data_IF_915250693745
#
_entry.id   IF_915250693745
#
_cell.length_a   1.000
_cell.length_b   1.000
_cell.length_c   1.000
_cell.angle_alpha   90.00
_cell.angle_beta   90.00
_cell.angle_gamma   90.00
#
_symmetry.space_group_name_H-M   'P 1'
#
loop_
_entity.id
_entity.type
_entity.pdbx_description
1 polymer ?
#
# COMPACT_ATOMS: atom_id res chain seq x y z
N UNK A 1 -0.26 15.93 -14.86
CA UNK A 1 -0.84 17.26 -15.16
C UNK A 1 -2.23 16.82 -14.03
N UNK A 2 -2.94 17.55 -12.89
CA UNK A 2 -4.05 17.13 -12.53
C UNK A 2 -4.74 18.54 -12.68
N UNK A 3 -6.03 18.69 -13.09
CA UNK A 3 -6.91 20.24 -12.58
C UNK A 3 -7.15 20.16 -11.27
N UNK A 4 -6.99 21.09 -11.13
CA UNK A 4 -7.21 21.32 -9.73
C UNK A 4 -8.43 22.78 -9.64
N UNK A 5 -9.40 22.74 -8.92
CA UNK A 5 -10.45 23.16 -8.41
C UNK A 5 -10.67 23.85 -7.27
N UNK A 6 -11.30 25.46 -7.33
CA UNK A 6 -11.15 25.61 -5.56
C UNK A 6 -11.31 24.85 -4.26
N UNK A 7 -10.78 24.98 -3.60
CA UNK A 7 -10.94 24.07 -2.42
C UNK A 7 -9.89 22.94 -2.45
N UNK A 8 -8.79 22.60 -3.78
CA UNK A 8 -8.30 21.32 -3.93
C UNK A 8 -6.61 21.88 -2.88
N UNK A 9 -6.22 20.95 -2.25
CA UNK A 9 -4.60 21.07 -1.83
C UNK A 9 -3.42 21.10 -2.94
N UNK A 10 -2.59 21.88 -2.76
CA UNK A 10 -1.62 21.84 -4.33
C UNK A 10 -0.28 21.49 -2.94
N UNK A 11 0.83 20.99 -4.06
CA UNK A 11 1.78 20.77 -2.93
C UNK A 11 3.19 21.40 -3.67
N UNK A 12 3.96 21.24 -2.83
CA UNK A 12 5.34 22.38 -2.64
C UNK A 12 6.32 21.42 -3.83
N UNK A 13 6.87 22.17 -4.73
CA UNK A 13 7.55 21.55 -5.33
C UNK A 13 7.23 21.34 -6.84
N UNK A 14 5.67 21.42 -6.81
CA UNK A 14 4.99 21.08 -8.45
C UNK A 14 4.74 22.07 -8.69
N UNK A 15 4.72 22.38 -10.50
CA UNK A 15 5.01 23.34 -11.19
C UNK A 15 3.43 23.79 -11.94
N UNK A 16 2.79 24.94 -11.81
CA UNK A 16 1.71 25.20 -12.31
C UNK A 16 1.95 25.08 -13.77
N UNK A 17 0.92 24.62 -14.69
CA UNK A 17 1.64 24.61 -15.73
C UNK A 17 0.36 25.87 -16.73
N UNK A 18 -0.62 26.08 -16.65
CA UNK A 18 -1.87 26.56 -16.97
C UNK A 18 -2.23 27.52 -15.98
N UNK A 19 -2.87 28.70 -16.22
CA UNK A 19 -4.28 29.20 -15.11
C UNK A 19 -2.87 30.32 -14.52
N UNK A 20 -4.02 30.78 -13.54
CA UNK A 20 -3.84 31.41 -12.43
C UNK A 20 -4.52 31.11 -11.53
N UNK A 21 -4.27 30.85 -10.33
CA UNK A 21 -4.64 30.59 -8.94
C UNK A 21 -4.20 31.29 -7.46
N UNK A 22 -4.61 31.21 -6.61
CA UNK A 22 -4.46 31.87 -5.68
C UNK A 22 -4.40 30.70 -4.30
N UNK A 23 -3.41 31.05 -3.64
CA UNK A 23 -3.35 29.63 -2.61
C UNK A 23 -3.22 30.16 -1.14
N UNK A 24 -3.32 29.44 -0.21
CA UNK A 24 -3.08 30.01 1.30
C UNK A 24 -1.83 28.43 1.38
N UNK A 25 -0.93 29.08 1.73
CA UNK A 25 0.51 27.95 2.62
C UNK A 25 -0.51 27.38 3.89
N UNK A 26 -0.44 26.41 4.12
CA UNK A 26 -0.89 25.81 5.26
C UNK A 26 0.05 24.84 6.18
N UNK A 27 1.14 24.77 5.36
CA UNK A 27 2.68 24.02 6.15
C UNK A 27 3.57 24.67 5.81
N UNK A 28 4.82 24.98 6.01
CA UNK A 28 6.11 25.83 5.53
C UNK A 28 7.14 25.44 6.04
N UNK A 29 8.23 25.56 5.88
CA UNK A 29 9.53 25.12 5.79
C UNK A 29 10.12 23.83 5.89
N UNK A 30 10.13 22.89 6.85
CA UNK A 30 10.49 21.92 7.50
C UNK A 30 9.13 20.47 7.07
N UNK A 31 7.91 20.99 7.29
CA UNK A 31 6.52 20.58 7.91
C UNK A 31 5.97 20.73 6.05
N UNK A 32 6.68 21.33 5.12
CA UNK A 32 5.94 20.97 4.17
C UNK A 32 6.20 19.49 3.25
N UNK A 33 5.55 18.86 2.32
CA UNK A 33 5.31 17.85 1.50
C UNK A 33 6.77 16.95 1.28
N UNK A 34 7.11 18.26 0.53
CA UNK A 34 8.39 18.28 -0.40
C UNK A 34 9.84 18.07 0.97
N UNK A 35 9.89 18.64 2.06
CA UNK A 35 10.78 18.43 3.11
C UNK A 35 10.57 17.33 3.99
N UNK A 36 9.27 16.75 4.32
CA UNK A 36 9.25 15.43 4.56
C UNK A 36 9.87 14.20 3.60
N UNK A 37 9.64 14.50 2.37
CA UNK A 37 10.26 13.24 1.46
C UNK A 37 11.76 13.35 1.14
N UNK A 38 12.47 15.11 1.75
CA UNK A 38 13.36 14.95 1.20
C UNK A 38 14.38 14.08 2.80
N UNK A 39 13.69 14.34 3.99
CA UNK A 39 14.07 13.77 4.96
C UNK A 39 13.77 12.16 5.00
N UNK A 40 12.76 11.34 4.96
CA UNK A 40 12.56 9.94 4.62
C UNK A 40 13.27 9.62 3.82
N UNK A 41 13.97 9.93 2.19
CA UNK A 41 15.22 9.53 1.66
C UNK A 41 16.47 9.81 2.31
N UNK A 42 17.13 10.68 3.01
CA UNK A 42 18.34 11.04 3.79
C UNK A 42 18.18 10.16 5.42
N UNK A 43 17.10 9.84 5.53
CA UNK A 43 16.89 8.65 6.91
C UNK A 43 17.24 7.03 6.51
N UNK A 44 16.47 6.89 5.02
CA UNK A 44 16.50 5.81 4.82
C UNK A 44 18.11 5.28 4.16
N UNK A 45 18.70 6.26 2.90
CA UNK A 45 19.98 6.41 3.14
C UNK A 45 21.08 6.35 3.69
N UNK A 46 20.63 6.67 5.10
CA UNK A 46 21.73 6.86 6.39
C UNK A 46 21.75 5.56 7.04
N UNK A 47 20.34 4.64 6.64
CA UNK A 47 20.15 3.69 7.53
C UNK A 47 21.21 2.43 7.23
N UNK A 48 21.16 1.35 7.94
CA UNK A 48 21.97 0.29 7.95
C UNK A 48 21.26 -0.83 7.30
N UNK A 49 21.03 -1.18 6.17
CA UNK A 49 20.54 -2.68 5.60
C UNK A 49 21.43 -3.72 6.60
N UNK A 50 20.51 -4.98 6.81
CA UNK A 50 21.20 -6.35 7.65
C UNK A 50 22.19 -6.67 6.60
N UNK A 51 22.13 -6.60 5.44
CA UNK A 51 22.54 -7.29 4.65
C UNK A 51 24.07 -6.58 4.81
N UNK A 52 24.36 -5.05 5.02
CA UNK A 52 25.74 -4.65 5.34
C UNK A 52 26.22 -5.19 6.25
N UNK A 53 25.46 -5.54 7.48
CA UNK A 53 25.99 -5.84 8.36
C UNK A 53 26.73 -7.50 7.79
N UNK A 54 26.50 -8.04 6.76
CA UNK A 54 26.60 -9.26 6.25
C UNK A 54 28.09 -9.38 5.89
N UNK A 55 28.04 -8.31 4.81
CA UNK A 55 29.26 -7.69 4.29
C UNK A 55 30.67 -7.10 5.25
N UNK A 56 30.39 -6.49 6.29
CA UNK A 56 31.11 -6.22 7.91
C UNK A 56 31.34 -7.79 8.12
N UNK A 57 31.03 -8.32 8.32
CA UNK A 57 31.04 -9.51 8.52
C UNK A 57 32.10 -10.56 8.02
N UNK A 58 31.65 -10.71 7.08
CA UNK A 58 32.29 -11.32 5.59
C UNK A 58 34.14 -10.77 5.81
N UNK A 59 34.44 -9.36 5.52
CA UNK A 59 35.18 -8.17 5.37
C UNK A 59 36.26 -8.65 6.89
N UNK A 60 35.41 -8.73 7.86
CA UNK A 60 36.45 -9.12 9.32
C UNK A 60 37.22 -9.99 9.15
N UNK A 61 36.66 -11.44 8.30
CA UNK A 61 37.47 -12.77 8.27
C UNK A 61 38.30 -12.77 7.09
N UNK A 62 37.75 -11.85 6.27
CA UNK A 62 38.40 -11.49 4.75
C UNK A 62 40.04 -11.24 5.14
N UNK A 63 40.18 -10.05 5.52
CA UNK A 63 41.28 -8.91 5.49
C UNK A 63 42.02 -9.84 6.39
N UNK A 64 42.48 -10.47 7.40
CA UNK A 64 43.05 -11.15 8.38
C UNK A 64 43.60 -11.99 7.18
N UNK A 65 42.87 -13.15 7.16
CA UNK A 65 43.12 -14.30 5.66
C UNK A 65 44.02 -13.85 4.89
N UNK A 66 43.80 -12.87 4.45
CA UNK A 66 44.59 -12.25 3.60
C UNK A 66 46.22 -11.49 3.85
N UNK A 67 46.22 -10.99 5.05
CA UNK A 67 47.29 -10.77 5.85
C UNK A 67 48.39 -11.91 6.08
N UNK A 68 47.51 -13.12 6.61
CA UNK A 68 48.44 -14.09 6.54
C UNK A 68 48.70 -14.36 5.36
N UNK A 69 47.79 -14.58 4.11
CA UNK A 69 48.45 -15.37 2.70
C UNK A 69 49.69 -14.54 1.99
N UNK A 70 49.74 -13.22 2.59
CA UNK A 70 50.61 -12.11 1.69
C UNK A 70 51.89 -12.26 3.05
N UNK A 71 51.82 -12.69 4.23
CA UNK A 71 53.35 -13.14 4.74
C UNK A 71 53.47 -14.46 4.32
N UNK A 72 52.84 -15.39 4.02
CA UNK A 72 53.20 -16.61 3.51
C UNK A 72 53.74 -16.87 2.25
N UNK A 73 53.03 -15.34 1.69
CA UNK A 73 53.80 -15.39 0.09
C UNK A 73 55.33 -15.12 0.28
N UNK A 74 55.79 -13.90 1.27
CA UNK A 74 56.58 -13.55 1.20
C UNK A 74 57.81 -14.05 1.88
N UNK A 75 57.47 -15.32 2.63
CA UNK A 75 58.20 -16.37 3.29
C UNK A 75 58.80 -17.26 2.19
N UNK A 76 57.68 -17.78 1.61
CA UNK A 76 57.76 -18.66 0.33
C UNK A 76 59.25 -18.14 -0.54
N UNK A 77 58.73 -16.96 -1.27
CA UNK A 77 59.65 -16.68 -1.97
C UNK A 77 60.82 -16.29 -1.38
N UNK A 78 60.81 -15.91 -0.39
CA UNK A 78 62.60 -16.03 -0.09
C UNK A 78 62.98 -17.37 0.05
N UNK A 79 62.10 -18.45 0.92
CA UNK A 79 63.04 -19.96 0.84
C UNK A 79 63.31 -19.77 -0.61
N UNK A 80 62.64 -19.72 -1.70
CA UNK A 80 63.15 -20.54 -3.28
C UNK A 80 63.77 -19.39 -3.53
N UNK A 81 64.75 -18.86 -2.75
CA UNK A 81 66.17 -17.87 -3.11
C UNK A 81 66.17 -16.61 -3.90
N UNK A 82 64.44 -16.27 -3.67
CA UNK A 82 64.14 -14.90 -4.50
C UNK A 82 64.60 -13.53 -3.96
N UNK A 83 65.14 -12.32 -4.31
CA UNK A 83 65.33 -11.30 -3.50
C UNK A 83 64.59 -10.92 -2.49
N UNK A 84 64.79 -10.15 -1.54
CA UNK A 84 64.11 -9.71 -0.26
C UNK A 84 62.55 -8.48 -1.36
N UNK A 85 63.10 -7.65 -2.56
CA UNK A 85 62.55 -6.62 -2.96
C UNK A 85 61.59 -8.00 -3.84
N UNK A 86 61.66 -8.76 -4.33
CA UNK A 86 61.02 -9.84 -5.19
C UNK A 86 59.38 -9.85 -3.88
N UNK A 87 60.48 -10.29 -2.97
CA UNK A 87 59.16 -10.92 -2.25
C UNK A 87 57.95 -9.87 -1.21
N UNK A 88 59.22 -8.80 -1.22
CA UNK A 88 58.04 -8.00 -0.58
C UNK A 88 57.11 -7.11 -1.41
N UNK A 89 57.64 -6.95 -2.74
CA UNK A 89 56.78 -6.51 -3.99
C UNK A 89 55.37 -7.40 -4.00
N UNK A 90 55.87 -8.99 -4.30
CA UNK A 90 54.43 -10.11 -4.01
C UNK A 90 53.83 -9.67 -2.81
N UNK A 91 54.20 -9.66 -1.86
CA UNK A 91 53.34 -9.96 -0.91
C UNK A 91 52.30 -8.01 -0.92
N UNK A 92 53.18 -7.32 -1.36
CA UNK A 92 52.40 -6.10 -1.18
C UNK A 92 51.20 -6.27 -2.51
N UNK A 93 51.52 -6.94 -3.57
CA UNK A 93 50.62 -7.00 -4.70
C UNK A 93 49.75 -7.84 -3.93
N UNK A 94 49.68 -9.07 -3.25
CA UNK A 94 48.48 -9.86 -2.41
C UNK A 94 47.34 -8.77 -1.94
N UNK A 95 48.09 -7.63 -1.03
CA UNK A 95 47.67 -6.92 -0.04
C UNK A 95 46.83 -5.68 -0.77
N UNK A 96 47.30 -5.11 -1.98
CA UNK A 96 46.71 -4.09 -2.19
C UNK A 96 45.92 -4.85 -3.63
N UNK A 97 45.66 -5.90 -4.27
CA UNK A 97 44.67 -6.58 -4.71
C UNK A 97 43.73 -7.07 -4.23
N UNK A 98 43.88 -7.49 -2.62
CA UNK A 98 42.57 -7.73 -2.16
C UNK A 98 42.03 -6.65 -1.15
N UNK A 99 41.85 -5.91 -1.37
CA UNK A 99 40.97 -4.52 -1.00
C UNK A 99 39.85 -4.86 -1.12
N UNK A 100 38.94 -4.98 -0.46
CA UNK A 100 37.35 -5.19 -0.68
C UNK A 100 36.75 -3.45 -0.83
N UNK A 101 37.41 -2.71 -1.70
CA UNK A 101 36.81 -1.04 -1.74
C UNK A 101 35.49 -1.14 -2.03
N UNK A 102 35.60 -1.81 -3.77
CA UNK A 102 33.81 -2.09 -4.20
C UNK A 102 32.76 -2.46 -2.78
N UNK A 103 33.08 -2.98 -1.69
CA UNK A 103 31.83 -3.74 -0.66
C UNK A 103 31.68 -2.77 -0.22
N UNK A 104 32.87 -1.77 0.43
CA UNK A 104 31.52 -0.83 1.30
C UNK A 104 31.02 0.26 0.57
N UNK A 105 31.23 0.63 -1.04
CA UNK A 105 30.19 1.48 -1.92
C UNK A 105 29.18 0.67 -2.25
N UNK A 106 29.36 -0.55 -2.57
CA UNK A 106 28.01 -1.46 -3.41
C UNK A 106 26.33 -1.27 -2.89
N UNK A 107 26.49 -1.35 -1.17
CA UNK A 107 25.28 -0.95 -0.87
C UNK A 107 24.73 -0.46 -0.73
N UNK A 108 25.34 1.11 0.08
CA UNK A 108 25.14 2.61 0.02
C UNK A 108 24.41 2.82 -1.29
N UNK A 109 25.32 2.93 -2.04
CA UNK A 109 24.84 3.26 -3.62
C UNK A 109 23.38 3.01 -3.75
N UNK A 110 23.47 1.60 -4.01
CA UNK A 110 22.36 0.66 -4.45
C UNK A 110 21.17 1.04 -3.25
N UNK A 111 21.50 1.34 -2.69
CA UNK A 111 20.38 1.51 -1.43
C UNK A 111 19.53 3.33 -1.74
N UNK A 112 20.67 4.27 -2.19
CA UNK A 112 20.51 5.65 -2.18
C UNK A 112 19.69 5.51 -3.45
N UNK A 113 20.07 4.77 -4.78
CA UNK A 113 19.57 4.51 -5.83
C UNK A 113 18.13 4.45 -6.03
N UNK A 114 18.27 2.87 -5.03
CA UNK A 114 16.62 2.71 -5.00
C UNK A 114 15.77 2.96 -4.48
N UNK A 115 16.15 3.91 -3.43
CA UNK A 115 15.49 5.05 -2.40
C UNK A 115 14.18 6.24 -3.32
N UNK A 116 15.87 6.57 -3.66
CA UNK A 116 15.47 7.67 -4.86
C UNK A 116 14.34 7.53 -6.04
N UNK A 117 14.78 6.18 -6.69
CA UNK A 117 13.75 5.81 -7.54
C UNK A 117 12.34 5.44 -7.22
N UNK A 118 12.42 4.68 -5.72
CA UNK A 118 11.06 4.98 -5.24
C UNK A 118 10.67 5.62 -5.03
N UNK A 119 10.98 6.84 -4.32
CA UNK A 119 10.42 8.19 -4.42
C UNK A 119 10.32 8.98 -5.59
N UNK A 120 10.62 9.18 -6.78
CA UNK A 120 10.18 9.45 -7.99
C UNK A 120 8.99 8.87 -8.35
N UNK A 121 8.70 7.63 -7.79
CA UNK A 121 7.15 6.70 -8.33
C UNK A 121 6.31 7.02 -7.13
N UNK A 122 6.43 8.08 -6.23
CA UNK A 122 5.44 7.66 -4.65
C UNK A 122 5.73 6.93 -4.18
N UNK A 123 6.60 6.15 -3.98
CA UNK A 123 7.04 4.99 -2.51
C UNK A 123 8.05 5.77 -2.20
N UNK A 124 7.83 5.83 -0.61
CA UNK A 124 9.01 6.87 0.20
C UNK A 124 8.93 5.47 1.29
N UNK A 125 10.30 5.16 1.03
CA UNK A 125 11.06 4.14 2.16
C UNK A 125 11.53 4.78 3.55
N UNK A 126 11.33 4.33 4.32
CA UNK A 126 12.11 5.27 5.15
C UNK A 126 13.32 4.32 5.97
N UNK A 127 13.59 3.15 5.58
CA UNK A 127 14.73 2.29 6.38
C UNK A 127 15.62 1.20 5.10
N UNK A 128 16.90 1.32 4.71
CA UNK A 128 17.42 0.13 4.13
C UNK A 128 17.03 -0.86 4.61
N UNK A 129 16.55 -0.92 5.77
CA UNK A 129 15.70 -2.62 6.63
C UNK A 129 14.65 -2.92 5.95
N UNK A 130 13.63 -1.99 5.62
CA UNK A 130 12.30 -2.51 5.23
C UNK A 130 12.19 -2.80 3.67
N UNK A 131 13.41 -1.92 3.57
CA UNK A 131 13.35 -2.11 1.77
C UNK A 131 14.27 -3.57 1.31
N UNK A 132 14.82 -4.14 2.39
CA UNK A 132 15.95 -5.54 2.42
C UNK A 132 14.15 -6.29 3.38
N UNK A 133 13.67 -6.05 3.65
CA UNK A 133 12.92 -6.90 4.64
C UNK A 133 11.71 -7.07 3.39
N UNK A 134 11.51 -6.14 2.61
CA UNK A 134 9.85 -6.26 1.74
C UNK A 134 10.47 -7.64 0.43
N UNK A 135 11.89 -7.39 0.10
CA UNK A 135 12.11 -8.67 -0.52
C UNK A 135 11.83 -10.00 -0.54
N UNK A 136 11.54 -10.46 0.79
CA UNK A 136 11.34 -11.64 1.56
C UNK A 136 10.56 -12.39 1.91
N UNK A 137 9.12 -11.14 2.08
CA UNK A 137 8.29 -11.51 2.12
C UNK A 137 7.49 -12.60 1.59
N UNK A 138 6.99 -13.41 2.39
CA UNK A 138 5.95 -14.52 1.52
C UNK A 138 4.48 -14.19 1.49
N UNK A 139 3.75 -13.55 2.54
CA UNK A 139 2.53 -13.21 2.59
C UNK A 139 2.29 -11.50 2.86
N UNK A 140 1.33 -11.49 2.68
CA UNK A 140 0.65 -9.92 2.37
C UNK A 140 -0.49 -9.94 2.93
N UNK A 141 -1.02 -9.05 3.95
CA UNK A 141 -2.10 -8.66 4.87
C UNK A 141 -3.06 -7.54 3.98
N UNK A 142 -3.85 -7.60 3.50
CA UNK A 142 -4.53 -6.30 2.88
C UNK A 142 -5.79 -6.31 3.96
N UNK A 143 -5.69 -5.15 4.64
CA UNK A 143 -7.12 -4.14 4.68
C UNK A 143 -7.82 -3.95 4.00
N UNK A 144 -9.34 -3.99 3.75
CA UNK A 144 -10.66 -3.81 3.02
C UNK A 144 -10.61 -2.33 3.09
N UNK A 145 -11.16 -1.74 3.93
CA UNK A 145 -11.27 0.15 4.08
C UNK A 145 -10.34 0.67 3.46
N UNK A 146 -10.69 1.26 2.48
CA UNK A 146 -9.23 2.77 2.00
C UNK A 146 -8.20 1.98 1.38
N UNK A 147 -8.07 0.50 1.65
CA UNK A 147 -6.77 -0.23 0.90
C UNK A 147 -7.46 -1.00 -0.57
N UNK A 148 -7.88 -1.59 -0.57
CA UNK A 148 -8.51 -2.97 -1.46
C UNK A 148 -9.81 -1.74 -2.01
N UNK A 149 -10.53 -1.00 -1.11
CA UNK A 149 -11.62 -0.73 -1.57
C UNK A 149 -11.40 1.05 -1.64
N UNK A 150 -12.48 1.92 -2.04
CA UNK A 150 -12.07 3.39 -1.89
C UNK A 150 -12.39 4.20 -0.43
N UNK A 151 -12.52 3.54 0.86
CA UNK A 151 -13.07 3.98 1.82
C UNK A 151 -13.69 4.89 2.21
N UNK A 152 -14.55 5.64 1.05
CA UNK A 152 -15.81 6.41 0.85
C UNK A 152 -17.43 5.35 0.20
N UNK A 153 -18.03 5.15 1.21
CA UNK A 153 -19.21 4.66 0.97
C UNK A 153 -19.83 5.28 0.04
N UNK A 154 -20.89 5.02 -1.03
CA UNK A 154 -21.57 5.21 -2.51
C UNK A 154 -22.61 4.45 -2.34
N UNK A 155 -23.85 5.57 -2.92
CA UNK A 155 -24.94 5.10 -3.27
C UNK A 155 -24.57 4.14 -4.44
N UNK A 156 -25.28 3.06 -3.89
CA UNK A 156 -25.15 1.63 -4.94
C UNK A 156 -26.84 1.16 -5.72
N UNK A 157 -27.57 1.13 -4.84
CA UNK A 157 -28.97 0.73 -5.58
C UNK A 157 -29.99 2.02 -5.05
N UNK A 158 -31.09 2.34 -5.81
CA UNK A 158 -31.83 2.92 -5.12
C UNK A 158 -33.57 2.32 -5.34
N UNK A 159 -34.03 1.75 -4.27
CA UNK A 159 -35.24 1.00 -4.77
C UNK A 159 -36.65 1.18 -3.87
N UNK A 160 -37.01 1.90 -4.81
CA UNK A 160 -38.51 2.23 -4.26
C UNK A 160 -39.63 1.16 -4.01
N UNK A 161 -40.78 1.80 -3.25
CA UNK A 161 -41.35 0.81 -2.72
C UNK A 161 -42.54 0.07 -3.82
N UNK A 162 -42.65 0.79 -4.68
CA UNK A 162 -43.36 0.43 -6.00
C UNK A 162 -42.29 -0.69 -6.70
N UNK A 163 -41.32 -0.73 -7.12
CA UNK A 163 -40.36 -1.85 -7.31
C UNK A 163 -39.86 -2.71 -6.63
N UNK A 164 -40.39 -2.55 -4.94
CA UNK A 164 -40.54 -4.24 -4.42
C UNK A 164 -41.79 -4.53 -4.15
N UNK A 165 -42.52 -4.07 -4.01
CA UNK A 165 -44.42 -4.52 -4.73
C UNK A 165 -44.80 -5.58 -5.88
N UNK A 166 -43.53 -4.50 -6.97
CA UNK A 166 -43.85 -5.04 -8.33
C UNK A 166 -43.31 -6.85 -8.63
N UNK A 167 -42.28 -7.02 -8.18
CA UNK A 167 -41.78 -8.29 -8.11
C UNK A 167 -42.55 -9.14 -7.61
N UNK A 168 -43.65 -9.12 -6.85
CA UNK A 168 -44.33 -9.71 -6.05
C UNK A 168 -45.86 -10.42 -6.76
N UNK A 169 -45.65 -9.66 -7.73
CA UNK A 169 -47.02 -9.57 -8.39
C UNK A 169 -47.37 -10.62 -10.05
N UNK A 170 -45.97 -11.19 -10.22
CA UNK A 170 -45.91 -12.34 -11.12
C UNK A 170 -46.47 -14.01 -10.92
N UNK A 171 -47.72 -13.62 -10.29
CA UNK A 171 -48.46 -15.10 -10.34
C UNK A 171 -50.13 -14.74 -10.87
N UNK A 172 -49.93 -14.71 -11.95
CA UNK A 172 -51.69 -14.83 -12.55
C UNK A 172 -52.20 -13.20 -12.82
N UNK A 173 -51.80 -12.65 -13.90
CA UNK A 173 -52.99 -12.44 -15.06
C UNK A 173 -51.88 -12.08 -16.36
N UNK A 174 -53.05 -12.63 -17.23
CA UNK A 174 -52.29 -11.93 -18.63
C UNK A 174 -52.59 -10.65 -18.68
N UNK A 175 -52.22 -9.99 -20.03
CA UNK A 175 -51.78 -9.11 -20.78
C UNK A 175 -51.83 -7.50 -20.15
N UNK A 176 -51.09 -7.26 -19.60
CA UNK A 176 -50.51 -5.76 -19.69
C UNK A 176 -48.59 -5.67 -20.17
N UNK A 177 -48.57 -5.31 -21.18
CA UNK A 177 -47.32 -4.94 -21.82
C UNK A 177 -46.97 -4.06 -20.74
N UNK A 178 -46.17 -4.37 -19.58
CA UNK A 178 -45.40 -3.50 -19.26
C UNK A 178 -44.19 -2.71 -20.02
N UNK A 179 -44.70 -1.56 -20.47
CA UNK A 179 -43.56 -0.93 -21.32
C UNK A 179 -42.96 -0.18 -20.27
N UNK A 180 -42.00 -0.82 -19.42
CA UNK A 180 -40.72 0.26 -18.56
C UNK A 180 -40.38 1.49 -19.28
N UNK A 181 -41.28 2.23 -18.19
CA UNK A 181 -40.78 3.57 -18.55
C UNK A 181 -39.75 4.35 -17.78
N UNK A 182 -38.53 4.07 -18.83
CA UNK A 182 -37.39 4.24 -17.74
C UNK A 182 -37.50 5.73 -17.36
N UNK A 183 -38.39 6.80 -17.95
CA UNK A 183 -38.53 8.17 -17.47
C UNK A 183 -39.33 7.84 -15.98
N UNK A 184 -40.33 6.87 -16.34
CA UNK A 184 -41.52 7.35 -14.51
C UNK A 184 -39.82 6.30 -13.24
N UNK A 185 -39.20 5.41 -13.59
CA UNK A 185 -38.83 4.62 -12.49
C UNK A 185 -36.70 5.65 -12.53
N UNK A 186 -36.92 6.83 -13.00
CA UNK A 186 -36.10 7.38 -12.39
C UNK A 186 -36.37 8.44 -11.57
N UNK A 187 -37.76 9.04 -12.47
CA UNK A 187 -38.59 10.09 -10.91
C UNK A 187 -38.83 9.56 -9.84
N UNK A 188 -39.26 8.60 -9.85
CA UNK A 188 -39.43 7.97 -8.12
C UNK A 188 -37.93 7.61 -7.66
N UNK A 189 -36.93 6.86 -8.04
CA UNK A 189 -35.97 7.06 -7.38
C UNK A 189 -35.19 8.40 -7.22
N UNK A 190 -35.44 9.57 -7.76
CA UNK A 190 -35.16 10.91 -7.78
C UNK A 190 -35.60 11.55 -6.90
N UNK A 191 -37.22 11.08 -6.71
CA UNK A 191 -37.80 11.38 -5.68
C UNK A 191 -37.45 11.08 -4.32
N UNK A 192 -37.18 9.51 -4.01
CA UNK A 192 -36.82 9.16 -2.72
C UNK A 192 -35.31 9.85 -2.60
N UNK A 193 -34.79 9.62 -3.38
CA UNK A 193 -33.14 10.24 -2.92
C UNK A 193 -33.37 11.79 -2.86
N UNK A 194 -34.47 12.84 -3.23
CA UNK A 194 -34.29 13.88 -3.34
C UNK A 194 -34.96 14.12 -1.75
N UNK A 195 -35.96 13.53 -0.66
CA UNK A 195 -36.65 12.96 0.43
C UNK A 195 -34.76 12.71 1.40
N UNK A 196 -34.42 11.47 1.37
CA UNK A 196 -33.47 11.05 1.54
C UNK A 196 -32.49 12.32 1.80
N UNK A 197 -31.86 12.63 0.72
CA UNK A 197 -30.71 13.60 0.91
C UNK A 197 -31.27 15.00 1.69
N UNK A 198 -32.64 15.68 2.02
CA UNK A 198 -32.54 16.59 2.28
C UNK A 198 -33.34 16.12 4.19
N UNK A 199 -33.40 15.07 4.26
CA UNK A 199 -33.44 14.65 5.60
C UNK A 199 -31.71 14.35 6.45
N UNK A 200 -31.13 13.98 5.59
CA UNK A 200 -29.41 13.33 5.71
C UNK A 200 -28.72 14.98 5.61
N UNK A 201 -29.24 16.15 5.10
CA UNK A 201 -28.48 17.20 5.26
C UNK A 201 -27.88 17.90 6.05
N UNK A 202 -28.36 17.88 7.46
CA UNK A 202 -28.01 18.06 9.14
C UNK A 202 -27.77 17.13 9.78
N UNK A 203 -27.11 15.73 8.87
CA UNK A 203 -26.98 14.41 9.71
C UNK A 203 -24.91 14.63 9.76
N UNK A 204 -24.34 14.49 10.35
CA UNK A 204 -22.77 13.86 10.32
C UNK A 204 -22.26 12.89 9.82
N UNK A 205 -22.97 12.22 9.44
CA UNK A 205 -22.73 10.55 9.38
C UNK A 205 -22.06 10.36 8.15
N UNK A 206 -21.31 9.81 8.06
CA UNK A 206 -20.95 8.76 6.76
C UNK A 206 -21.37 8.76 5.42
N UNK A 207 -22.35 8.29 5.97
CA UNK A 207 -23.86 7.42 5.15
C UNK A 207 -24.68 8.97 4.29
N UNK A 208 -24.63 9.97 5.08
CA UNK A 208 -25.61 10.95 4.96
C UNK A 208 -24.19 11.36 3.84
N UNK A 209 -22.95 11.42 3.55
CA UNK A 209 -22.34 12.42 2.82
C UNK A 209 -22.21 11.68 1.13
N UNK A 210 -22.40 10.21 1.46
CA UNK A 210 -22.75 9.36 -0.26
C UNK A 210 -24.03 9.72 -0.42
N UNK A 211 -24.88 9.60 0.42
CA UNK A 211 -26.28 10.73 -0.13
C UNK A 211 -26.39 11.49 -0.94
N UNK A 212 -26.08 12.82 -0.09
CA UNK A 212 -25.69 13.84 -0.57
C UNK A 212 -25.08 14.69 -1.68
N UNK A 213 -24.36 13.76 -1.98
CA UNK A 213 -23.05 13.43 -2.79
C UNK A 213 -23.84 12.67 -4.62
N UNK A 214 -24.33 11.76 -4.21
CA UNK A 214 -25.61 11.41 -5.07
C UNK A 214 -26.38 12.05 -5.45
N UNK A 215 -27.29 12.60 -4.44
CA UNK A 215 -27.95 14.08 -4.50
C UNK A 215 -27.40 15.22 -5.70
N UNK A 216 -26.19 15.26 -4.99
CA UNK A 216 -25.61 16.67 -6.10
C UNK A 216 -25.17 16.43 -7.82
N UNK A 217 -25.07 14.80 -7.94
CA UNK A 217 -24.93 14.29 -9.00
C UNK A 217 -26.08 14.28 -10.08
N UNK A 218 -26.89 14.05 -9.40
CA UNK A 218 -28.13 14.19 -9.82
C UNK A 218 -28.75 15.75 -10.05
N UNK A 219 -28.45 16.53 -10.04
CA UNK A 219 -28.30 18.16 -9.58
C UNK A 219 -30.46 18.24 -9.27
N UNK A 220 -30.14 17.30 -8.00
CA UNK A 220 -31.64 17.44 -6.98
C UNK A 220 -31.55 18.62 -6.50
N UNK A 221 -32.78 19.50 -6.20
CA UNK A 221 -32.87 20.51 -5.19
C UNK A 221 -33.39 19.85 -3.98
N UNK A 222 -33.10 20.22 -2.65
CA UNK A 222 -33.28 19.60 -1.39
C UNK A 222 -34.87 20.25 -1.14
N UNK A 223 -35.03 19.80 -0.30
CA UNK A 223 -36.42 20.39 0.53
C UNK A 223 -36.23 20.98 1.49
N UNK A 224 -36.89 21.57 2.42
CA UNK A 224 -36.70 22.38 3.37
C UNK A 224 -37.28 21.17 4.67
N UNK A 225 -36.54 21.13 5.80
CA UNK A 225 -36.76 20.23 6.50
C UNK A 225 -37.14 21.03 8.18
N UNK A 226 -38.18 20.69 8.72
CA UNK A 226 -38.49 21.36 9.89
C UNK A 226 -38.48 20.18 11.35
N UNK A 227 -37.93 20.44 12.53
CA UNK A 227 -38.39 19.62 13.40
C UNK A 227 -37.31 18.13 13.58
N UNK A 228 -36.44 18.90 12.78
CA UNK A 228 -34.90 17.81 12.96
C UNK A 228 -34.87 16.75 13.87
N UNK A 229 -34.04 15.46 14.19
CA UNK A 229 -33.89 14.76 14.86
C UNK A 229 -33.18 13.67 14.51
N UNK A 230 -31.63 13.84 15.20
CA UNK A 230 -30.89 12.32 14.98
C UNK A 230 -30.94 12.08 16.20
N UNK A 231 -31.07 10.74 15.56
CA UNK A 231 -31.10 9.39 16.88
C UNK A 231 -30.03 8.87 16.51
N UNK A 232 -28.94 8.66 17.49
CA UNK A 232 -27.73 7.90 17.74
C UNK A 232 -27.63 6.67 17.64
N UNK A 233 -27.14 5.79 16.11
CA UNK A 233 -27.16 4.58 16.12
C UNK A 233 -28.21 4.20 15.40
N UNK A 234 -28.99 4.85 15.22
CA UNK A 234 -30.54 4.60 14.75
C UNK A 234 -30.78 5.03 13.44
N UNK A 235 -31.08 6.68 13.12
CA UNK A 235 -31.34 7.24 11.56
C UNK A 235 -31.91 8.38 12.32
N UNK A 236 -32.17 9.21 11.18
CA UNK A 236 -32.95 10.59 11.15
C UNK A 236 -34.39 10.60 10.96
N UNK A 237 -35.35 11.81 11.78
CA UNK A 237 -36.48 11.90 11.08
C UNK A 237 -36.39 13.40 11.32
N UNK A 238 -37.42 14.30 10.58
CA UNK A 238 -38.19 15.63 10.35
C UNK A 238 -39.60 15.55 9.43
N UNK A 239 -39.82 16.78 9.44
CA UNK A 239 -40.83 17.03 8.68
C UNK A 239 -40.71 17.70 7.10
N UNK A 240 -41.24 17.20 6.33
CA UNK A 240 -41.41 17.60 5.28
C UNK A 240 -42.45 18.45 4.61
N UNK A 241 -43.14 19.29 4.70
CA UNK A 241 -44.18 20.01 4.16
C UNK A 241 -45.32 19.27 5.24
N UNK A 242 -44.95 19.72 6.32
CA UNK A 242 -45.88 19.18 7.53
C UNK A 242 -45.99 17.48 7.55
N UNK A 243 -45.59 17.15 6.67
CA UNK A 243 -45.48 15.25 6.91
C UNK A 243 -43.92 15.21 7.77
N UNK A 244 -44.25 13.69 8.52
CA UNK A 244 -43.24 13.19 8.94
C UNK A 244 -42.77 11.77 8.28
N UNK A 245 -41.23 12.23 8.35
CA UNK A 245 -39.99 11.10 7.48
C UNK A 245 -39.19 10.86 8.32
N UNK A 246 -39.00 9.46 8.17
CA UNK A 246 -38.04 8.44 9.38
C UNK A 246 -37.00 7.89 8.15
N UNK A 247 -35.31 7.98 8.51
CA UNK A 247 -34.32 7.47 7.76
C UNK A 247 -33.70 6.77 8.45
N UNK A 248 -33.52 5.46 8.07
CA UNK A 248 -32.04 4.82 8.99
C UNK A 248 -32.37 3.37 9.19
N UNK A 249 -32.18 2.67 10.19
CA UNK A 249 -31.57 1.42 10.02
C UNK A 249 -33.02 0.67 9.84
N UNK A 250 -33.22 -0.92 9.78
CA UNK A 250 -33.65 -1.68 9.97
C UNK A 250 -34.56 -1.46 11.73
N UNK A 251 -33.43 -1.19 12.47
CA UNK A 251 -34.22 -1.21 14.06
C UNK A 251 -34.59 0.25 13.99
N UNK A 252 -34.67 1.12 13.44
CA UNK A 252 -35.19 2.73 13.92
C UNK A 252 -36.43 2.79 13.01
N UNK A 253 -36.78 1.03 12.08
CA UNK A 253 -38.02 1.41 11.44
C UNK A 253 -38.98 0.63 12.50
N UNK A 254 -38.73 -0.54 12.73
CA UNK A 254 -39.32 -1.22 13.66
C UNK A 254 -40.15 -0.53 15.21
N UNK A 255 -39.04 0.17 15.35
CA UNK A 255 -39.35 1.26 16.94
C UNK A 255 -40.46 1.61 16.54
N UNK A 256 -40.10 2.37 15.20
CA UNK A 256 -41.40 3.26 14.45
C UNK A 256 -42.65 2.50 14.07
N UNK A 257 -42.74 1.28 14.41
CA UNK A 257 -43.94 0.29 13.32
C UNK A 257 -44.21 0.71 11.78
N UNK A 258 -43.07 0.71 11.72
CA UNK A 258 -42.98 0.93 9.81
C UNK A 258 -43.10 -0.75 9.51
N UNK A 259 -44.38 -1.28 8.66
CA UNK A 259 -44.46 -2.64 8.42
C UNK A 259 -42.79 -3.00 6.85
N UNK A 260 -42.51 -3.89 7.20
CA UNK A 260 -41.03 -4.14 6.39
C UNK A 260 -41.23 -5.69 6.13
N UNK A 261 -41.98 -6.64 6.44
CA UNK A 261 -42.39 -7.91 5.82
C UNK A 261 -42.44 -8.51 4.24
N UNK A 262 -42.99 -7.58 4.00
CA UNK A 262 -43.18 -7.43 2.79
C UNK A 262 -41.95 -7.32 1.59
N UNK A 263 -40.92 -6.69 2.21
CA UNK A 263 -39.68 -6.43 1.63
C UNK A 263 -38.37 -7.08 2.55
N UNK A 264 -38.95 -8.09 3.35
CA UNK A 264 -37.51 -8.98 3.77
C UNK A 264 -37.03 -10.16 2.91
N UNK A 265 -36.95 -10.41 2.11
CA UNK A 265 -36.54 -11.55 1.55
C UNK A 265 -35.37 -10.93 0.30
N UNK A 266 -35.73 -9.59 -0.23
CA UNK A 266 -34.94 -8.80 -0.69
C UNK A 266 -33.60 -8.07 0.04
N UNK A 267 -34.51 -7.58 1.34
CA UNK A 267 -33.47 -7.14 1.69
C UNK A 267 -32.03 -7.56 2.44
N UNK A 268 -32.57 -9.16 3.21
CA UNK A 268 -31.63 -10.27 3.42
C UNK A 268 -30.73 -10.29 2.41
N UNK A 269 -31.48 -10.53 0.91
CA UNK A 269 -30.23 -10.49 -0.18
C UNK A 269 -29.40 -9.94 -0.50
N UNK A 270 -29.47 -8.02 -0.09
CA UNK A 270 -28.71 -7.01 -0.35
C UNK A 270 -27.80 -7.12 0.82
N UNK A 271 -28.46 -7.09 2.05
CA UNK A 271 -27.61 -7.19 3.03
C UNK A 271 -26.21 -8.78 3.09
N UNK A 272 -26.45 -9.61 2.00
CA UNK A 272 -25.91 -11.09 2.20
C UNK A 272 -24.74 -10.51 1.21
N UNK A 273 -25.07 -9.28 0.37
CA UNK A 273 -24.08 -8.67 -0.69
C UNK A 273 -23.52 -7.64 -0.67
N UNK A 274 -23.11 -7.78 1.14
CA UNK A 274 -22.38 -6.45 1.64
C UNK A 274 -22.74 -5.03 1.73
N UNK A 275 -23.53 -5.24 1.02
CA UNK A 275 -24.66 -3.67 1.29
C UNK A 275 -25.11 -3.05 2.79
N UNK A 276 -25.11 -2.11 2.74
CA UNK A 276 -25.59 -1.20 4.23
C UNK A 276 -27.57 -0.59 3.48
N UNK A 277 -28.29 -1.10 4.20
CA UNK A 277 -29.72 -0.50 4.05
C UNK A 277 -30.03 0.56 4.83
N UNK A 278 -30.28 1.47 4.07
CA UNK A 278 -31.05 2.63 4.56
C UNK A 278 -32.20 2.71 3.99
N UNK A 279 -33.26 2.70 5.13
CA UNK A 279 -35.13 2.45 4.85
C UNK A 279 -35.76 3.93 5.07
N UNK A 280 -36.05 4.16 4.50
CA UNK A 280 -36.86 5.83 4.07
C UNK A 280 -38.45 5.56 4.35
N UNK A 281 -39.03 5.92 4.84
CA UNK A 281 -40.71 5.78 5.49
C UNK A 281 -41.63 7.41 5.55
N UNK A 282 -42.61 7.43 5.17
CA UNK A 282 -43.53 8.36 5.05
C UNK A 282 -44.44 8.44 5.89
N UNK A 283 -44.96 8.42 7.32
CA UNK A 283 -45.83 8.67 7.95
C UNK A 283 -45.33 7.04 8.78
N UNK A 284 -46.21 5.87 8.44
CA UNK A 284 -45.94 5.00 8.71
C UNK A 284 -45.41 3.97 7.31
N UNK A 285 -45.59 4.14 6.86
CA UNK A 285 -45.24 3.62 5.09
C UNK A 285 -44.04 3.92 4.66
N UNK A 286 -43.38 2.25 4.39
CA UNK A 286 -42.08 2.89 3.74
C UNK A 286 -42.32 3.14 1.77
N UNK A 287 -41.26 4.04 1.95
CA UNK A 287 -41.57 4.65 0.17
C UNK A 287 -39.88 4.18 -0.24
N UNK A 288 -39.21 3.47 0.56
CA UNK A 288 -37.92 2.83 -0.41
C UNK A 288 -36.75 2.65 0.68
N UNK A 289 -35.31 1.99 -0.24
CA UNK A 289 -34.33 1.71 0.60
C UNK A 289 -33.17 2.23 -0.53
N UNK A 290 -32.47 2.93 0.04
CA UNK A 290 -31.25 2.86 -0.52
C UNK A 290 -30.00 2.02 -0.34
N UNK A 291 -29.28 1.38 -0.60
CA UNK A 291 -28.19 0.89 -0.44
C UNK A 291 -26.83 1.80 -0.57
N UNK A 292 -25.73 1.47 0.52
CA UNK A 292 -24.62 2.10 0.63
C UNK A 292 -23.51 0.99 0.64
N UNK A 293 -22.54 1.21 -0.04
CA UNK A 293 -21.47 0.43 0.10
C UNK A 293 -20.22 1.07 -0.05
N UNK A 294 -18.64 0.47 0.51
CA UNK A 294 -17.49 1.22 -0.19
C UNK A 294 -16.90 0.24 -1.24
N UNK A 295 -16.66 0.54 -2.70
CA UNK A 295 -16.66 0.23 -3.84
C UNK A 295 -15.18 -0.28 -3.63
N UNK A 296 -15.04 -1.37 -4.26
CA UNK A 296 -13.60 -2.03 -4.66
C UNK A 296 -12.74 -1.10 -5.54
N UNK A 297 -11.90 -0.91 -5.71
CA UNK A 297 -10.70 0.26 -6.45
C UNK A 297 -10.61 -0.72 -7.93
N UNK A 298 -10.40 0.44 -8.91
CA UNK A 298 -10.67 -0.37 -10.08
C UNK A 298 -9.19 -1.13 -10.13
N UNK A 299 -8.12 -0.81 -9.62
CA UNK A 299 -6.76 -1.50 -9.84
C UNK A 299 -6.80 -2.46 -9.27
N UNK A 300 -7.83 -2.39 -7.91
CA UNK A 300 -7.12 -3.98 -6.81
C UNK A 300 -7.27 -5.52 -7.46
N UNK A 301 -8.11 -5.60 -7.77
CA UNK A 301 -8.28 -6.91 -8.53
C UNK A 301 -7.33 -7.15 -9.56
N UNK A 302 -6.83 -6.41 -10.40
CA UNK A 302 -5.28 -6.37 -11.09
C UNK A 302 -4.07 -6.59 -10.28
N UNK A 303 -4.15 -5.77 -9.04
CA UNK A 303 -2.80 -5.72 -7.94
C UNK A 303 -2.74 -7.07 -7.36
N UNK A 304 -4.05 -7.75 -6.61
CA UNK A 304 -3.80 -9.01 -6.07
C UNK A 304 -3.33 -9.83 -7.22
N UNK A 305 -3.97 -9.73 -8.56
CA UNK A 305 -3.35 -10.89 -9.48
C UNK A 305 -1.73 -11.16 -9.10
N UNK A 306 -1.29 -9.36 -9.52
CA UNK A 306 0.36 -9.42 -9.40
C UNK A 306 0.88 -10.00 -8.51
N UNK A 307 0.34 -9.60 -7.22
CA UNK A 307 0.77 -10.19 -5.87
C UNK A 307 0.99 -11.47 -5.80
N UNK A 308 0.07 -12.76 -6.79
CA UNK A 308 -0.35 -13.68 -6.67
C UNK A 308 0.88 -14.33 -7.48
N UNK A 309 0.92 -13.71 -8.73
CA UNK A 309 1.93 -14.18 -10.01
C UNK A 309 3.29 -13.81 -9.30
N UNK A 310 3.67 -13.01 -8.27
CA UNK A 310 5.18 -13.24 -7.36
C UNK A 310 5.20 -14.16 -6.32
N UNK A 311 3.99 -15.63 -6.03
CA UNK A 311 3.89 -16.54 -5.26
C UNK A 311 3.88 -15.35 -3.94
N UNK A 312 2.62 -15.08 -3.71
CA UNK A 312 2.61 -14.17 -2.16
C UNK A 312 1.11 -15.16 -2.12
N UNK A 313 1.10 -15.15 -0.69
CA UNK A 313 0.11 -15.19 -0.22
C UNK A 313 -0.41 -14.11 0.17
N UNK A 314 -1.60 -13.96 -0.63
CA UNK A 314 -2.64 -12.71 -0.43
C UNK A 314 -3.70 -12.82 0.91
N UNK A 315 -4.09 -12.22 1.85
CA UNK A 315 -5.22 -12.55 2.70
C UNK A 315 -5.65 -11.00 3.10
N UNK A 316 -7.01 -10.84 2.83
CA UNK A 316 -7.58 -9.72 2.93
C UNK A 316 -7.95 -10.10 4.70
N UNK A 317 -8.15 -8.75 5.65
CA UNK A 317 -8.74 -9.07 7.15
C UNK A 317 -9.28 -7.37 7.11
N UNK A 318 -10.67 -7.70 7.78
CA UNK A 318 -11.31 -6.81 8.27
C UNK A 318 -12.54 -6.66 9.37
N UNK A 319 -12.73 -5.66 9.45
CA UNK A 319 -13.90 -5.82 10.24
C UNK A 319 -15.63 -5.96 10.33
N UNK A 320 -15.79 -6.25 9.14
CA UNK A 320 -17.03 -6.66 8.30
C UNK A 320 -17.40 -8.15 8.77
N UNK A 321 -18.23 -8.49 8.69
CA UNK A 321 -19.27 -9.47 8.88
C UNK A 321 -18.49 -10.70 7.63
N UNK A 322 -18.36 -11.84 7.49
CA UNK A 322 -17.77 -13.27 7.19
C UNK A 322 -18.40 -12.80 5.92
N UNK A 323 -19.65 -12.72 5.48
CA UNK A 323 -20.52 -12.88 4.52
C UNK A 323 -19.97 -11.84 3.33
N UNK A 324 -20.24 -10.34 3.84
CA UNK A 324 -19.84 -9.25 3.19
C UNK A 324 -18.39 -9.14 2.79
N UNK A 325 -17.36 -10.01 3.55
CA UNK A 325 -16.04 -10.18 3.46
C UNK A 325 -15.63 -11.07 2.26
N UNK A 326 -16.23 -12.33 3.01
CA UNK A 326 -16.69 -13.02 1.41
C UNK A 326 -16.44 -12.45 -0.57
N UNK A 327 -18.14 -11.88 -0.04
CA UNK A 327 -18.66 -11.10 -1.04
C UNK A 327 -17.28 -10.51 -2.01
N UNK A 328 -16.69 -9.01 -1.73
CA UNK A 328 -15.73 -8.36 -1.92
C UNK A 328 -14.57 -9.69 -1.72
N UNK A 329 -13.98 -10.39 -1.30
CA UNK A 329 -12.55 -11.26 -1.68
C UNK A 329 -13.27 -12.02 -2.54
N UNK A 330 -13.83 -12.48 -3.08
CA UNK A 330 -14.42 -12.89 -4.48
C UNK A 330 -14.13 -12.50 -5.83
N UNK A 331 -15.26 -11.08 -5.82
CA UNK A 331 -15.04 -10.43 -6.21
C UNK A 331 -13.79 -9.83 -7.24
N UNK A 332 -12.55 -9.56 -5.82
CA UNK A 332 -11.33 -9.25 -6.23
C UNK A 332 -10.29 -10.88 -6.34
N UNK A 333 -10.94 -11.83 -6.28
CA UNK A 333 -10.26 -12.73 -6.29
C UNK A 333 -9.28 -13.48 -5.16
N UNK A 334 -9.56 -13.16 -3.45
CA UNK A 334 -8.68 -13.40 -2.72
C UNK A 334 -9.76 -14.22 -1.87
N UNK A 335 -8.91 -15.36 -1.58
CA UNK A 335 -9.68 -16.82 -1.18
C UNK A 335 -9.41 -16.84 0.49
N UNK A 336 -8.40 -16.30 0.95
CA UNK A 336 -7.90 -16.23 2.10
C UNK A 336 -8.31 -14.73 3.14
N UNK A 337 -9.66 -15.09 4.00
CA UNK A 337 -9.93 -13.52 4.40
C UNK A 337 -10.39 -13.99 6.07
N UNK A 338 -10.19 -13.15 6.58
CA UNK A 338 -9.93 -12.64 8.11
C UNK A 338 -10.85 -11.92 8.64
N UNK A 339 -12.37 -12.02 8.54
CA UNK A 339 -13.47 -11.29 9.17
C UNK A 339 -13.70 -11.46 10.17
N UNK A 340 -14.69 -10.25 10.95
CA UNK A 340 -14.67 -9.71 12.34
C UNK A 340 -14.31 -9.48 12.82
N UNK A 341 -12.83 -8.61 12.79
CA UNK A 341 -11.84 -8.71 13.55
C UNK A 341 -11.92 -6.99 13.94
N UNK A 342 -11.92 -6.46 15.11
CA UNK A 342 -11.70 -5.56 15.43
C UNK A 342 -10.59 -4.78 15.48
N UNK A 343 -10.63 -2.97 15.27
CA UNK A 343 -9.65 -2.86 15.41
C UNK A 343 -8.53 -3.02 16.18
N UNK A 344 -8.09 -2.81 17.11
CA UNK A 344 -7.56 -3.62 18.23
C UNK A 344 -7.10 -4.71 18.17
N UNK A 345 -7.70 -5.65 17.25
CA UNK A 345 -6.93 -7.40 17.58
C UNK A 345 -6.26 -7.27 16.00
N UNK A 346 -6.51 -6.36 15.08
CA UNK A 346 -5.62 -6.86 13.64
C UNK A 346 -4.08 -7.32 13.87
N UNK A 347 -3.60 -6.34 14.92
CA UNK A 347 -2.25 -6.51 15.39
C UNK A 347 -1.89 -8.11 15.69
N UNK A 348 -3.12 -8.69 16.24
CA UNK A 348 -3.12 -10.24 17.10
C UNK A 348 -3.18 -10.94 15.55
N UNK A 349 -3.72 -10.72 14.78
CA UNK A 349 -4.13 -11.62 13.88
C UNK A 349 -2.35 -11.91 13.15
N UNK A 350 -1.92 -10.55 12.85
CA UNK A 350 -0.18 -10.19 11.90
C UNK A 350 0.56 -10.88 12.88
N UNK A 351 0.53 -11.10 14.45
CA UNK A 351 1.17 -11.91 15.30
C UNK A 351 1.32 -13.70 14.95
N UNK A 352 -0.19 -13.98 14.69
CA UNK A 352 -0.56 -15.37 14.70
C UNK A 352 -0.04 -15.65 13.48
N UNK A 353 0.34 -14.73 12.07
CA UNK A 353 1.01 -15.55 10.99
C UNK A 353 2.18 -15.53 11.50
N UNK A 354 3.35 -14.81 11.81
CA UNK A 354 4.32 -14.51 12.16
C UNK A 354 4.64 -15.90 12.79
N UNK A 355 3.79 -15.93 13.63
CA UNK A 355 4.20 -17.28 14.64
C UNK A 355 4.24 -18.20 13.78
N UNK A 356 3.54 -18.00 12.97
CA UNK A 356 3.37 -19.36 11.44
C UNK A 356 4.49 -19.87 11.20
N UNK A 357 5.76 -18.73 11.11
CA UNK A 357 7.14 -18.78 10.48
C UNK A 357 6.92 -18.06 9.01
N UNK A 358 5.67 -17.39 8.97
CA UNK A 358 5.52 -16.52 8.02
C UNK A 358 6.20 -15.25 7.80
N UNK A 359 6.48 -14.01 6.82
CA UNK A 359 7.08 -13.44 6.61
C UNK A 359 6.12 -12.51 6.40
N UNK A 360 5.27 -11.32 7.10
CA UNK A 360 4.27 -10.93 6.66
C UNK A 360 4.55 -9.12 6.08
N UNK A 361 4.03 -8.36 5.26
CA UNK A 361 3.74 -7.37 4.93
C UNK A 361 2.09 -7.16 5.47
N UNK A 362 2.03 -6.03 5.99
CA UNK A 362 0.47 -5.42 5.88
C UNK A 362 0.74 -4.34 5.52
N UNK A 363 -0.64 -3.92 4.43
CA UNK A 363 -1.08 -2.92 4.42
C UNK A 363 -2.13 -2.07 4.36
N UNK A 364 -2.07 -0.69 4.86
CA UNK A 364 -3.83 -0.10 5.36
C UNK A 364 -3.70 1.20 5.07
N UNK A 365 -4.53 1.75 5.69
CA UNK A 365 -4.60 3.62 5.87
C UNK A 365 -4.04 4.29 6.65
N UNK A 366 -3.37 3.27 7.79
CA UNK A 366 -2.87 3.90 8.78
C UNK A 366 -3.41 4.52 9.80
N UNK A 367 -4.79 4.56 9.69
CA UNK A 367 -5.56 5.72 10.92
C UNK A 367 -6.01 4.29 11.95
N UNK A 368 -6.55 3.49 11.66
CA UNK A 368 -6.58 1.93 12.44
C UNK A 368 -5.74 0.89 12.98
N UNK A 369 -5.22 1.51 11.34
CA UNK A 369 -4.10 -0.06 11.39
C UNK A 369 -2.72 0.52 12.16
N UNK A 370 -2.45 1.41 12.49
CA UNK A 370 -1.22 1.79 13.15
C UNK A 370 -0.80 0.41 13.60
N UNK A 371 -1.16 0.05 14.88
CA UNK A 371 -0.97 -1.54 15.35
C UNK A 371 -0.25 -2.39 14.83
N UNK A 372 -1.12 -2.40 13.89
CA UNK A 372 -0.85 -4.06 12.60
C UNK A 372 0.05 -3.86 11.66
N UNK A 373 0.47 -2.29 11.19
CA UNK A 373 1.54 -1.69 10.49
C UNK A 373 3.18 -2.02 11.24
N UNK A 374 3.00 -0.89 11.83
CA UNK A 374 4.32 -1.66 13.51
C UNK A 374 4.56 -3.14 13.86
N UNK A 375 3.64 -3.93 13.67
CA UNK A 375 3.75 -5.43 14.22
C UNK A 375 3.83 -6.05 13.21
N UNK A 376 3.75 -5.74 11.95
CA UNK A 376 4.38 -6.53 10.75
C UNK A 376 5.68 -6.39 9.95
N UNK A 377 6.63 -7.03 9.36
CA UNK A 377 7.59 -7.24 9.41
C UNK A 377 8.08 -6.34 8.32
N UNK A 378 7.08 -5.63 7.27
CA UNK A 378 7.16 -4.36 7.04
C UNK A 378 5.49 -4.02 7.05
N UNK A 379 5.32 -2.48 7.24
CA UNK A 379 4.30 -1.98 7.15
C UNK A 379 4.29 -1.19 6.26
N UNK A 380 3.13 -0.86 5.20
CA UNK A 380 2.72 -0.19 4.34
C UNK A 380 1.49 0.47 4.50
N UNK A 381 1.58 1.77 4.49
CA UNK A 381 0.67 2.88 4.37
C UNK A 381 0.40 3.11 2.82
N UNK A 382 -1.07 3.28 2.97
CA UNK A 382 -1.57 3.34 1.30
C UNK A 382 -2.26 5.33 1.23
N UNK A 383 -2.41 5.72 0.16
CA UNK A 383 -2.81 7.00 -0.12
C UNK A 383 -1.91 8.16 0.78
N UNK A 384 -2.79 9.37 0.36
CA UNK A 384 -1.73 10.29 0.99
C UNK A 384 -2.25 11.16 2.15
N UNK A 385 -1.58 9.80 3.32
CA UNK A 385 -1.50 9.46 4.64
C UNK A 385 -1.37 10.59 5.61
N UNK A 386 -2.73 10.70 6.58
CA UNK A 386 -2.56 10.83 7.67
C UNK A 386 -1.02 10.88 7.93
N UNK A 387 -1.04 12.50 8.82
CA UNK A 387 0.64 11.90 9.67
C UNK A 387 0.86 10.83 10.61
N UNK A 388 -0.38 10.12 11.27
CA UNK A 388 -0.24 9.14 11.60
C UNK A 388 0.38 7.76 10.80
N UNK A 389 -0.38 8.06 9.82
CA UNK A 389 0.01 6.89 8.53
C UNK A 389 1.62 7.00 8.20
N UNK A 390 2.43 7.62 8.32
CA UNK A 390 3.62 8.34 7.76
C UNK A 390 4.22 7.99 8.93
N UNK A 391 4.11 7.82 10.20
CA UNK A 391 4.45 7.90 11.56
C UNK A 391 4.64 6.38 11.52
N UNK A 392 3.64 5.50 11.49
CA UNK A 392 3.71 4.05 11.67
C UNK A 392 4.49 2.92 10.97
N UNK A 393 4.10 3.59 9.80
CA UNK A 393 4.08 2.30 8.15
C UNK A 393 5.87 2.81 8.04
N UNK A 394 6.51 1.96 7.29
CA UNK A 394 7.73 1.45 6.98
C UNK A 394 8.12 2.02 5.82
N UNK A 395 6.91 1.90 4.89
CA UNK A 395 7.02 2.22 3.60
C UNK A 395 5.53 3.37 3.15
N UNK A 396 5.97 4.59 2.90
CA UNK A 396 4.75 4.97 2.28
C UNK A 396 4.11 5.16 1.13
N UNK A 397 3.34 4.88 0.01
CA UNK A 397 3.07 4.66 -1.17
C UNK A 397 1.74 5.85 -1.17
N UNK A 398 2.37 7.34 -2.14
CA UNK A 398 1.59 8.27 -1.83
C UNK A 398 0.63 8.49 -2.96
N UNK A 399 0.73 7.58 -3.99
CA UNK A 399 -1.24 7.30 -4.43
C UNK A 399 -1.73 6.38 -4.08
N UNK A 400 -3.26 6.63 -4.04
CA UNK A 400 -4.17 5.58 -3.16
C UNK A 400 -4.50 4.60 -4.24
N UNK A 401 -3.29 4.10 -4.58
CA UNK A 401 -3.36 2.62 -5.90
C UNK A 401 -2.72 1.75 -5.00
N UNK A 402 -3.30 0.32 -5.08
CA UNK A 402 -2.69 -0.65 -4.47
C UNK A 402 -1.69 -1.41 -5.50
N UNK A 403 -1.41 -0.81 -6.96
CA UNK A 403 -0.69 -1.43 -7.88
C UNK A 403 0.62 -1.10 -7.03
N UNK A 404 1.07 -0.02 -6.37
CA UNK A 404 2.38 0.60 -5.87
C UNK A 404 2.36 -0.12 -4.89
N UNK A 405 2.26 -0.95 -4.07
CA UNK A 405 2.49 -2.52 -3.09
C UNK A 405 3.47 -3.19 -4.59
N UNK A 406 2.66 -3.40 -5.12
CA UNK A 406 3.33 -4.90 -6.35
C UNK A 406 4.88 -3.88 -6.85
N UNK A 407 4.72 -2.20 -7.01
CA UNK A 407 5.98 -1.72 -7.89
C UNK A 407 6.88 -1.64 -6.11
N UNK A 408 6.59 -2.06 -5.34
CA UNK A 408 7.50 -1.77 -3.88
C UNK A 408 7.82 -2.73 -4.36
N UNK A 409 7.40 -3.41 -3.95
CA UNK A 409 8.29 -5.26 -3.60
C UNK A 409 9.16 -5.65 -5.02
N UNK A 410 8.91 -5.00 -6.06
CA UNK A 410 9.56 -5.11 -7.56
C UNK A 410 10.79 -4.58 -7.29
N UNK A 411 10.44 -3.39 -7.03
CA UNK A 411 11.67 -2.10 -6.68
C UNK A 411 12.43 -3.00 -5.37
N UNK A 412 12.02 -3.66 -4.56
CA UNK A 412 13.43 -3.61 -3.28
C UNK A 412 14.24 -5.63 -3.59
N UNK A 413 13.43 -5.90 -4.52
CA UNK A 413 13.38 -7.35 -5.12
C UNK A 413 14.50 -7.08 -6.23
N UNK A 414 14.53 -6.26 -7.16
CA UNK A 414 15.96 -5.51 -7.95
C UNK A 414 17.25 -4.58 -7.34
N UNK A 415 16.63 -3.92 -5.94
CA UNK A 415 17.71 -3.30 -5.25
C UNK A 415 18.47 -4.23 -4.52
N UNK A 416 18.25 -5.36 -3.65
CA UNK A 416 18.61 -6.13 -3.23
C UNK A 416 19.57 -7.75 -3.99
N UNK A 417 18.52 -7.71 -5.82
CA UNK A 417 19.07 -8.10 -6.73
C UNK A 417 20.65 -7.52 -6.82
N UNK A 418 20.54 -6.24 -7.03
CA UNK A 418 21.68 -6.02 -7.53
C UNK A 418 23.16 -5.53 -6.54
N UNK A 419 22.88 -5.32 -5.47
CA UNK A 419 23.55 -5.61 -3.98
C UNK A 419 24.12 -7.04 -4.14
N UNK A 420 23.39 -8.02 -3.74
CA UNK A 420 23.97 -9.30 -4.55
C UNK A 420 25.19 -9.40 -5.49
N UNK A 421 24.60 -9.20 -6.42
CA UNK A 421 25.49 -9.09 -7.96
C UNK A 421 26.64 -8.59 -7.34
N UNK A 422 26.70 -6.94 -7.14
CA UNK A 422 27.72 -6.54 -6.67
C UNK A 422 28.72 -6.89 -5.75
N UNK A 423 28.09 -7.47 -4.48
CA UNK A 423 28.93 -8.29 -3.48
C UNK A 423 29.93 -9.62 -4.35
N UNK A 424 28.64 -10.18 -5.21
CA UNK A 424 29.41 -11.25 -6.19
C UNK A 424 30.58 -11.38 -6.94
N UNK A 425 30.43 -10.06 -7.91
CA UNK A 425 31.55 -9.54 -8.57
C UNK A 425 32.71 -9.05 -7.33
N UNK A 426 32.54 -8.06 -6.47
CA UNK A 426 33.70 -7.96 -5.85
C UNK A 426 34.55 -8.79 -5.33
N UNK A 427 34.15 -10.11 -4.33
CA UNK A 427 34.76 -11.41 -4.17
C UNK A 427 35.31 -12.10 -5.41
N UNK A 428 34.56 -12.10 -6.65
CA UNK A 428 35.09 -13.07 -7.73
C UNK A 428 36.59 -12.29 -7.85
N UNK A 429 36.47 -10.83 -8.48
CA UNK A 429 37.52 -10.46 -9.06
C UNK A 429 38.70 -10.87 -8.03
N UNK A 430 38.42 -10.74 -6.48
CA UNK A 430 39.24 -10.75 -5.31
C UNK A 430 40.14 -11.84 -5.57
N UNK A 431 39.22 -13.07 -5.93
CA UNK A 431 39.59 -14.86 -5.66
C UNK A 431 40.21 -14.91 -6.73
N UNK A 432 39.98 -14.51 -8.33
CA UNK A 432 41.03 -14.72 -9.40
C UNK A 432 42.07 -14.15 -9.65
N UNK A 433 41.94 -12.71 -8.57
CA UNK A 433 43.72 -11.88 -8.98
C UNK A 433 44.75 -12.46 -7.50
N UNK A 434 44.05 -12.41 -6.56
CA UNK A 434 44.94 -13.54 -5.35
C UNK A 434 45.74 -14.04 -5.79
N UNK A 435 45.34 -15.62 -6.50
CA UNK A 435 46.63 -16.45 -7.10
C UNK A 435 47.48 -15.80 -7.68
N UNK A 436 47.05 -15.25 -8.77
CA UNK A 436 48.28 -14.13 -9.52
C UNK A 436 49.04 -13.50 -8.59
N UNK A 437 48.32 -12.53 -7.80
CA UNK A 437 49.45 -11.64 -7.14
C UNK A 437 50.45 -12.76 -6.06
N UNK A 438 49.95 -13.37 -5.75
CA UNK A 438 50.89 -14.34 -4.91
C UNK A 438 52.50 -15.19 -5.82
N UNK A 439 51.76 -14.77 -6.93
CA UNK A 439 53.00 -14.92 -8.24
C UNK A 439 52.79 -16.94 -8.27
N UNK A 440 51.98 -17.30 -7.77
CA UNK A 440 51.35 -19.03 -8.32
C UNK A 440 51.67 -19.09 -9.92
N UNK A 441 51.83 -18.27 -10.76
CA UNK A 441 51.96 -18.93 -12.32
C UNK A 441 53.73 -18.04 -12.72
N UNK A 442 54.35 -17.77 -12.03
CA UNK A 442 55.37 -17.29 -11.98
C UNK A 442 56.60 -18.22 -12.43
N UNK A 443 56.53 -19.38 -12.78
CA UNK A 443 57.71 -20.32 -13.00
C UNK A 443 56.93 -21.16 -14.19
N UNK A 444 55.29 -21.03 -14.13
CA UNK A 444 54.44 -21.62 -15.51
C UNK A 444 54.80 -20.55 -16.54
N UNK A 445 54.27 -19.55 -16.16
CA UNK A 445 53.85 -18.54 -17.37
C UNK A 445 54.63 -17.19 -17.66
N UNK A 446 55.83 -17.08 -16.76
CA UNK A 446 56.68 -16.00 -16.40
C UNK A 446 55.50 -14.65 -16.00
N UNK A 447 54.76 -14.90 -15.57
CA UNK A 447 53.51 -13.68 -15.32
C UNK A 447 53.99 -13.05 -13.93
N UNK A 448 54.35 -12.33 -13.44
CA UNK A 448 54.27 -11.67 -12.06
C UNK A 448 53.78 -10.10 -11.93
N UNK A 449 52.53 -9.95 -10.97
CA UNK A 449 51.96 -8.90 -10.84
C UNK A 449 52.23 -7.96 -10.65
N UNK A 450 52.27 -6.62 -11.20
CA UNK A 450 53.24 -5.18 -10.98
C UNK A 450 51.71 -4.74 -9.14
N UNK A 451 52.28 -4.72 -8.90
CA UNK A 451 51.19 -3.82 -7.67
C UNK A 451 50.64 -2.87 -8.39
N UNK A 452 50.89 -1.52 -9.08
CA UNK A 452 50.34 -0.62 -10.26
C UNK A 452 48.98 -1.39 -10.80
N UNK A 453 49.61 -1.87 -11.61
CA UNK A 453 48.60 -3.14 -12.39
C UNK A 453 47.35 -3.79 -11.72
N UNK A 454 48.02 -4.09 -10.35
CA UNK A 454 46.78 -4.71 -8.98
C UNK A 454 45.93 -3.03 -8.63
N UNK A 455 46.87 -2.12 -8.46
CA UNK A 455 45.66 -0.94 -7.95
C UNK A 455 44.89 -0.15 -9.18
N UNK A 456 45.13 -0.45 -10.40
CA UNK A 456 44.35 -0.16 -11.80
C UNK A 456 43.31 -1.46 -11.94
N UNK A 457 43.37 -2.40 -11.73
CA UNK A 457 42.38 -3.25 -11.84
C UNK A 457 41.54 -3.24 -10.83
N UNK A 458 41.61 -2.79 -9.52
CA UNK A 458 40.99 -2.22 -8.42
C UNK A 458 39.89 -1.23 -8.26
N UNK A 459 40.72 0.05 -8.82
CA UNK A 459 40.01 1.15 -9.33
C UNK A 459 39.00 0.79 -10.23
N UNK A 460 38.99 0.30 -11.41
CA UNK A 460 38.41 -0.10 -12.46
C UNK A 460 36.89 -1.21 -11.79
N UNK A 461 37.51 -2.26 -10.74
CA UNK A 461 36.23 -3.07 -10.80
C UNK A 461 35.56 -2.27 -9.31
N UNK A 462 36.09 -0.96 -8.98
CA UNK A 462 34.88 -0.02 -8.04
C UNK A 462 34.00 0.59 -9.17
N UNK A 463 34.66 0.95 -10.11
CA UNK A 463 33.85 1.97 -11.66
C UNK A 463 32.55 0.89 -11.66
N UNK A 464 33.04 -0.65 -11.70
CA UNK A 464 32.36 -1.51 -12.03
C UNK A 464 30.94 -1.91 -11.24
N UNK A 465 31.31 -1.79 -10.27
CA UNK A 465 30.02 -1.97 -9.05
C UNK A 465 29.51 -0.58 -9.35
N UNK A 466 29.77 0.29 -9.19
CA UNK A 466 29.21 1.34 -8.85
C UNK A 466 28.19 1.65 -10.13
N UNK A 467 28.71 1.03 -11.78
CA UNK A 467 27.72 1.50 -12.81
C UNK A 467 27.05 0.35 -13.47
#
# INVERSE_FOLDING_TARGET
PVYKNPGDNVISGTINKNGYFRMKATKVGDDTTLSQIIKLVEEASNSKAPIAKIADKVSSVFVPTVIIISIITAIIWIILGQSFEFALTTAIAVLVISCPCALGLATPVAIMVGTGKGAENGILIKSAESLELLHSIDTIVLDKTGTITEGKPKVIDIITSQNLLGNTSNLNSSRVKVVSNVNYTNKLENNLLKIAGSLEKNSEHPLAEAILEKVNENNIELLEVTDFLSVSGRGVQGKIDGVNYIGGNLAFMKENNIELEVVKNQTEKLAKEGKTLLYFAKGNNLIGIITVADRVKTTSKQAIEELKNKNLEVIMLTGDNKLAAETIGKSVGINNIISDVLPQDKEKEVSKLQAQGKKVAFVGDGINDSPALVKSDVGLAIGSGTDIAIESADIVLMKDDLLDVDTAISLSKAVIRNIKMNLFWAFFYNAICIPVATGAFYFSLGVKLNPMIGAAAMSLSSVCVVT
#
